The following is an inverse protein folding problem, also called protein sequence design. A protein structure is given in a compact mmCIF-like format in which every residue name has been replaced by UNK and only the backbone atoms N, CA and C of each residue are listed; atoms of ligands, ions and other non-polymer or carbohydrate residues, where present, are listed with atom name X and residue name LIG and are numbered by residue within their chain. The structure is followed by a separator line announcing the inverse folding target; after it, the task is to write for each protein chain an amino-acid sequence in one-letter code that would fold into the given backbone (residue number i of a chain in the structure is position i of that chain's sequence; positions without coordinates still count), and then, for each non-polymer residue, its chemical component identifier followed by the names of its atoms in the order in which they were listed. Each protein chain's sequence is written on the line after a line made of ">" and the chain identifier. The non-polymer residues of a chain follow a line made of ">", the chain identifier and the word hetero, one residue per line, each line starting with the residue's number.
data_IF_040659726959
#
_entry.id   IF_040659726959
#
_cell.length_a   1.000
_cell.length_b   1.000
_cell.length_c   1.000
_cell.angle_alpha   90.00
_cell.angle_beta   90.00
_cell.angle_gamma   90.00
#
_symmetry.space_group_name_H-M   'P 1'
#
loop_
_entity.id
_entity.type
_entity.pdbx_description
1 polymer ?
#
# COMPACT_ATOMS: atom_id res chain seq x y z
N UNK A 1 -46.98 -2.82 23.33
CA UNK A 1 -45.18 -2.03 23.41
C UNK A 1 -44.46 -2.04 22.24
N UNK A 2 -45.27 -1.44 20.79
CA UNK A 2 -44.91 -0.04 20.58
C UNK A 2 -43.66 0.58 21.06
N UNK A 3 -42.37 0.60 20.28
CA UNK A 3 -42.43 1.79 19.19
C UNK A 3 -41.39 1.96 18.23
N UNK A 4 -40.76 1.52 16.99
CA UNK A 4 -41.29 2.70 16.07
C UNK A 4 -40.11 3.00 15.43
N UNK A 5 -39.50 2.15 14.49
CA UNK A 5 -39.14 3.21 12.95
C UNK A 5 -38.13 4.15 13.09
N UNK A 6 -37.18 4.30 11.89
CA UNK A 6 -36.97 5.31 11.16
C UNK A 6 -36.27 4.43 10.12
N UNK A 7 -36.71 4.18 8.91
CA UNK A 7 -35.83 4.09 7.41
C UNK A 7 -36.07 5.49 6.73
N UNK A 8 -35.18 6.07 5.88
CA UNK A 8 -35.59 6.48 4.81
C UNK A 8 -35.43 5.94 3.90
N UNK A 9 -36.60 6.20 2.70
CA UNK A 9 -36.71 5.86 1.58
C UNK A 9 -36.35 6.75 0.42
N UNK A 10 -36.20 6.15 -0.92
CA UNK A 10 -36.29 6.72 -2.11
C UNK A 10 -35.51 8.11 -2.78
N UNK A 11 -35.03 7.19 -3.37
CA UNK A 11 -35.02 8.37 -5.30
C UNK A 11 -34.90 7.04 -6.33
N UNK A 12 -35.27 6.46 -6.97
CA UNK A 12 -35.56 6.07 -8.09
C UNK A 12 -35.97 6.83 -9.09
N UNK A 13 -34.84 7.19 -10.49
CA UNK A 13 -34.94 7.72 -11.06
C UNK A 13 -34.81 6.75 -12.41
N UNK A 14 -36.06 5.95 -12.54
CA UNK A 14 -36.16 5.53 -14.33
C UNK A 14 -36.61 6.17 -14.99
N UNK A 15 -35.25 6.86 -15.82
CA UNK A 15 -35.41 6.66 -17.23
C UNK A 15 -35.08 6.38 -18.35
N UNK A 16 -35.94 5.63 -18.87
CA UNK A 16 -35.72 4.30 -19.84
C UNK A 16 -34.89 5.06 -21.51
N UNK A 17 -34.06 4.31 -21.67
CA UNK A 17 -34.26 4.35 -23.32
C UNK A 17 -33.51 2.96 -23.47
N UNK A 18 -34.80 2.48 -24.49
CA UNK A 18 -34.89 1.65 -25.11
C UNK A 18 -33.84 1.89 -26.20
N UNK A 19 -32.44 0.79 -26.36
CA UNK A 19 -31.65 0.47 -27.74
C UNK A 19 -31.35 -1.22 -27.65
N UNK A 20 -31.85 -1.39 -28.55
CA UNK A 20 -31.48 -2.71 -29.19
C UNK A 20 -29.70 -3.18 -28.95
N UNK A 21 -29.62 -4.24 -28.58
CA UNK A 21 -28.30 -4.77 -28.65
C UNK A 21 -28.25 -5.67 -29.62
N UNK A 22 -27.55 -5.10 -30.50
CA UNK A 22 -26.93 -6.02 -31.66
C UNK A 22 -26.08 -6.60 -31.20
N UNK A 23 -26.00 -7.81 -31.33
CA UNK A 23 -24.37 -8.79 -30.95
C UNK A 23 -23.26 -7.90 -32.14
N UNK A 24 -22.38 -7.64 -31.73
CA UNK A 24 -20.83 -7.74 -31.94
C UNK A 24 -20.13 -8.63 -32.38
N UNK A 25 -20.30 -9.15 -33.43
CA UNK A 25 -19.09 -10.51 -34.01
C UNK A 25 -17.95 -9.43 -33.71
N UNK A 26 -16.86 -9.77 -33.38
CA UNK A 26 -15.50 -9.79 -33.23
C UNK A 26 -15.26 -9.21 -32.21
N UNK A 27 -13.92 -9.86 -31.71
CA UNK A 27 -12.80 -9.39 -31.31
C UNK A 27 -12.38 -8.17 -31.67
N UNK A 28 -12.63 -7.24 -31.67
CA UNK A 28 -11.90 -6.00 -32.25
C UNK A 28 -10.80 -6.11 -31.32
N UNK A 29 -9.51 -6.37 -31.53
CA UNK A 29 -8.77 -5.67 -31.33
C UNK A 29 -8.17 -4.58 -30.95
N UNK A 30 -8.73 -4.00 -29.88
CA UNK A 30 -8.47 -2.39 -30.03
C UNK A 30 -7.05 -1.95 -30.02
N UNK A 31 -6.51 -1.14 -31.39
CA UNK A 31 -5.27 -0.81 -31.47
C UNK A 31 -4.67 -0.07 -30.26
N UNK A 32 -3.47 -0.70 -29.74
CA UNK A 32 -2.72 -0.49 -28.68
C UNK A 32 -2.42 1.11 -29.29
N UNK A 33 -3.19 1.68 -28.61
CA UNK A 33 -3.19 3.51 -28.73
C UNK A 33 -2.08 4.09 -27.75
N UNK A 34 -0.84 3.91 -28.11
CA UNK A 34 0.28 4.67 -27.51
C UNK A 34 0.13 5.98 -27.00
N UNK A 35 -0.47 5.99 -25.53
CA UNK A 35 -0.90 7.37 -24.87
C UNK A 35 -0.46 8.87 -25.53
N UNK A 36 -1.34 9.66 -25.70
CA UNK A 36 -0.42 10.62 -25.93
C UNK A 36 0.78 11.65 -24.85
N UNK A 37 1.77 12.05 -25.65
CA UNK A 37 3.12 11.96 -24.79
C UNK A 37 2.57 13.13 -23.78
N UNK A 38 1.64 14.08 -23.30
CA UNK A 38 1.25 15.14 -22.84
C UNK A 38 1.11 14.06 -21.46
N UNK A 39 0.13 13.39 -22.02
CA UNK A 39 -0.25 12.23 -20.47
C UNK A 39 1.05 11.58 -20.11
N UNK A 40 2.08 10.86 -20.83
CA UNK A 40 2.99 10.15 -20.75
C UNK A 40 3.82 10.77 -19.52
N UNK A 41 3.96 12.52 -20.16
CA UNK A 41 4.91 13.15 -19.40
C UNK A 41 3.73 14.01 -17.65
N UNK A 42 2.76 13.95 -17.97
CA UNK A 42 2.12 13.86 -16.56
C UNK A 42 2.10 12.84 -15.41
N UNK A 43 2.10 11.32 -16.03
CA UNK A 43 2.43 10.03 -15.61
C UNK A 43 3.27 10.02 -15.17
N UNK A 44 4.78 10.44 -14.99
CA UNK A 44 5.88 10.06 -15.36
C UNK A 44 5.95 11.50 -13.81
N UNK A 45 5.20 12.39 -13.94
CA UNK A 45 5.69 13.80 -12.88
C UNK A 45 4.84 13.08 -11.87
N UNK A 46 3.38 12.91 -11.82
CA UNK A 46 2.94 12.30 -10.57
C UNK A 46 3.73 11.33 -10.07
N UNK A 47 4.50 10.19 -10.79
CA UNK A 47 5.15 9.11 -10.68
C UNK A 47 6.46 9.29 -9.32
N UNK A 48 6.68 10.62 -10.08
CA UNK A 48 8.22 11.52 -9.49
C UNK A 48 8.16 11.82 -8.36
N UNK A 49 6.90 12.56 -8.06
CA UNK A 49 5.96 13.00 -7.41
C UNK A 49 6.16 11.86 -5.24
N UNK A 50 5.31 10.86 -6.07
CA UNK A 50 4.96 9.83 -5.33
C UNK A 50 6.39 9.34 -5.19
N UNK A 51 6.92 8.83 -5.87
CA UNK A 51 8.24 8.23 -5.55
C UNK A 51 9.00 8.90 -4.63
N UNK A 52 9.54 10.54 -4.74
CA UNK A 52 9.82 11.21 -3.58
C UNK A 52 9.10 11.02 -2.50
N UNK A 53 7.68 11.04 -2.16
CA UNK A 53 7.54 10.75 -0.98
C UNK A 53 7.72 9.34 -0.60
N UNK A 54 7.44 8.22 -1.05
CA UNK A 54 8.10 7.29 -0.72
C UNK A 54 9.30 7.19 -0.60
N UNK A 55 10.27 7.80 -0.53
CA UNK A 55 11.81 7.67 -0.27
C UNK A 55 11.71 8.45 0.76
N UNK A 56 10.74 9.50 1.37
CA UNK A 56 11.10 10.03 2.65
C UNK A 56 10.27 9.34 3.81
N UNK A 57 9.60 8.58 3.21
CA UNK A 57 9.09 8.07 4.31
C UNK A 57 9.41 7.00 4.60
N UNK A 58 10.55 5.94 3.37
CA UNK A 58 11.61 5.03 4.10
C UNK A 58 12.73 5.96 4.99
N UNK A 59 12.78 7.20 4.38
CA UNK A 59 14.41 7.89 5.29
C UNK A 59 14.04 7.99 6.89
N UNK A 60 12.87 8.49 6.57
CA UNK A 60 11.98 9.15 8.27
C UNK A 60 11.95 7.49 9.19
N UNK A 61 11.65 6.53 8.74
CA UNK A 61 10.93 5.73 9.10
C UNK A 61 12.69 4.78 9.94
N UNK A 62 13.61 4.85 8.58
CA UNK A 62 14.87 4.36 9.17
C UNK A 62 15.81 5.15 10.16
N UNK A 63 15.45 6.48 10.24
CA UNK A 63 16.27 7.12 10.95
C UNK A 63 15.05 7.61 12.11
N UNK A 64 14.13 7.37 12.51
CA UNK A 64 13.40 6.71 13.85
C UNK A 64 13.65 5.45 14.09
N UNK A 65 13.79 4.36 13.52
CA UNK A 65 14.20 3.39 13.86
C UNK A 65 15.70 3.47 14.71
N UNK A 66 17.18 3.95 14.24
CA UNK A 66 17.92 4.12 14.32
C UNK A 66 17.90 4.66 15.96
N UNK A 67 17.29 6.32 15.68
CA UNK A 67 17.57 7.14 16.77
C UNK A 67 16.60 6.66 18.43
N UNK A 68 15.39 5.88 17.73
CA UNK A 68 14.18 6.21 18.75
C UNK A 68 14.14 4.67 19.23
N UNK A 69 13.65 3.49 18.60
CA UNK A 69 13.00 2.25 18.10
C UNK A 69 14.74 1.29 18.21
N UNK A 70 15.95 1.58 18.22
CA UNK A 70 16.91 0.54 18.11
C UNK A 70 17.29 0.90 19.84
N UNK A 71 17.26 2.03 20.15
CA UNK A 71 17.57 2.38 21.66
C UNK A 71 16.74 1.87 23.05
N UNK A 72 15.10 1.46 22.47
CA UNK A 72 14.28 1.19 23.38
C UNK A 72 14.53 -0.35 23.34
N UNK A 73 14.80 -1.11 22.23
CA UNK A 73 15.04 -2.93 22.11
C UNK A 73 16.04 -3.16 22.99
N UNK A 74 16.99 -2.21 22.69
CA UNK A 74 18.52 -2.19 23.41
C UNK A 74 18.61 -1.96 24.93
N UNK A 75 17.71 -1.33 25.68
CA UNK A 75 17.03 -1.17 27.01
C UNK A 75 16.08 -2.40 27.44
N UNK A 76 14.95 -2.74 26.43
CA UNK A 76 14.80 -4.11 27.17
C UNK A 76 15.20 -4.61 27.12
N UNK A 77 16.25 -5.32 25.99
CA UNK A 77 17.37 -6.69 25.98
C UNK A 77 17.80 -6.65 27.24
N UNK A 78 18.82 -5.51 27.57
CA UNK A 78 19.76 -5.22 28.60
C UNK A 78 19.14 -5.35 29.55
N UNK A 79 17.48 -4.98 29.90
CA UNK A 79 16.97 -5.19 31.30
C UNK A 79 16.64 -6.74 31.62
N UNK A 80 15.68 -7.58 30.16
CA UNK A 80 14.73 -8.26 30.53
C UNK A 80 15.12 -9.63 29.56
N UNK A 81 16.14 -9.88 28.93
CA UNK A 81 17.06 -10.88 28.10
C UNK A 81 16.33 -10.81 26.55
N UNK A 82 17.02 -11.25 25.56
CA UNK A 82 16.38 -11.31 24.59
C UNK A 82 14.89 -12.03 24.10
N UNK A 83 14.59 -12.59 25.03
CA UNK A 83 13.25 -13.51 25.42
C UNK A 83 12.23 -12.02 26.09
N UNK A 84 11.87 -11.35 26.12
CA UNK A 84 10.39 -10.16 26.82
C UNK A 84 9.51 -11.30 27.25
N UNK A 85 9.13 -10.53 28.62
CA UNK A 85 8.39 -11.75 29.58
C UNK A 85 6.86 -11.34 28.38
N UNK A 86 5.99 -12.08 28.91
CA UNK A 86 4.63 -12.16 28.77
C UNK A 86 3.72 -12.20 29.19
N UNK A 87 2.73 -11.99 28.74
CA UNK A 87 1.37 -11.58 29.69
C UNK A 87 0.77 -12.59 30.72
N UNK A 88 1.14 -13.01 31.92
CA UNK A 88 1.00 -13.98 32.40
C UNK A 88 2.23 -14.44 33.41
N UNK A 89 3.31 -14.40 33.18
CA UNK A 89 5.05 -14.37 33.69
C UNK A 89 5.20 -13.56 34.48
N UNK A 90 6.06 -14.59 35.59
CA UNK A 90 6.13 -14.14 36.59
C UNK A 90 6.65 -12.40 37.00
N UNK A 91 7.40 -12.40 35.33
CA UNK A 91 8.35 -10.92 35.09
C UNK A 91 7.15 -9.57 34.35
N UNK A 92 6.03 -10.25 34.16
CA UNK A 92 5.46 -9.53 33.34
C UNK A 92 4.82 -8.14 33.59
N UNK A 93 4.60 -8.32 35.18
CA UNK A 93 4.24 -6.72 36.24
C UNK A 93 5.27 -5.56 35.96
N UNK A 94 6.95 -6.11 36.40
CA UNK A 94 7.75 -5.50 36.12
C UNK A 94 8.42 -4.95 34.61
N UNK A 95 7.83 -5.75 33.96
CA UNK A 95 8.28 -5.12 32.12
C UNK A 95 7.22 -4.36 32.01
N UNK A 96 5.11 -4.78 31.95
CA UNK A 96 4.67 -3.44 31.74
C UNK A 96 5.13 -2.29 32.94
N UNK A 97 5.83 -2.21 33.47
CA UNK A 97 5.62 -1.32 34.68
C UNK A 97 6.78 -0.11 33.58
N UNK A 98 7.86 -1.07 33.55
CA UNK A 98 9.33 -0.37 32.65
C UNK A 98 8.57 0.31 31.48
N UNK A 99 7.37 -0.37 30.26
CA UNK A 99 7.37 -0.09 28.95
C UNK A 99 6.44 1.48 29.49
N UNK A 100 5.79 1.28 30.40
CA UNK A 100 4.83 2.89 31.05
C UNK A 100 6.03 3.62 30.65
N UNK A 101 6.94 4.02 32.19
CA UNK A 101 7.91 4.90 32.40
C UNK A 101 8.85 5.11 31.63
N UNK A 102 9.08 3.82 30.60
CA UNK A 102 10.37 4.42 30.00
C UNK A 102 9.74 4.95 28.38
N UNK A 103 8.17 5.19 28.31
CA UNK A 103 7.82 5.02 26.85
C UNK A 103 7.78 4.43 25.68
N UNK A 104 8.07 2.95 25.97
CA UNK A 104 8.09 2.06 25.00
C UNK A 104 6.78 2.32 24.25
N UNK A 105 5.62 1.80 24.50
CA UNK A 105 4.92 1.68 24.29
C UNK A 105 4.65 2.75 23.65
N UNK A 106 4.49 4.38 23.81
CA UNK A 106 4.45 5.53 22.61
C UNK A 106 5.42 5.37 21.30
N UNK A 107 6.51 4.91 21.65
CA UNK A 107 7.50 4.14 20.79
C UNK A 107 7.40 3.53 19.46
N UNK A 108 6.31 2.30 20.24
CA UNK A 108 5.91 1.52 19.47
C UNK A 108 4.67 1.87 18.74
N UNK A 109 3.23 2.61 19.05
CA UNK A 109 2.52 3.01 18.35
C UNK A 109 3.19 4.02 17.33
N UNK A 110 4.20 4.86 17.32
CA UNK A 110 4.91 5.64 16.70
C UNK A 110 5.58 4.63 15.54
N UNK A 111 6.46 4.14 15.31
CA UNK A 111 6.91 2.70 14.84
C UNK A 111 5.61 2.21 13.94
N UNK A 112 4.84 1.54 14.76
CA UNK A 112 3.24 1.32 13.51
C UNK A 112 2.96 2.07 12.16
N UNK A 113 2.74 3.56 12.76
CA UNK A 113 2.32 4.25 11.99
C UNK A 113 3.08 4.72 10.88
N UNK A 114 4.43 5.07 11.24
CA UNK A 114 5.35 5.14 10.09
C UNK A 114 5.52 3.93 9.35
N UNK A 115 5.58 2.80 10.05
CA UNK A 115 5.11 1.49 8.49
C UNK A 115 3.76 1.48 8.25
N UNK A 116 3.32 2.01 8.42
CA UNK A 116 1.23 2.22 7.89
C UNK A 116 1.81 3.45 6.75
N UNK A 117 2.30 4.76 6.94
CA UNK A 117 2.80 5.63 6.03
C UNK A 117 3.77 5.37 5.06
N UNK A 118 4.61 4.00 5.30
CA UNK A 118 5.93 3.53 4.04
C UNK A 118 4.35 2.63 3.64
N UNK A 119 3.83 1.72 3.81
CA UNK A 119 3.37 0.74 3.52
C UNK A 119 2.01 1.55 2.55
N UNK A 120 1.40 2.89 2.65
CA UNK A 120 0.25 3.37 2.38
C UNK A 120 1.15 4.55 0.77
N UNK A 121 2.33 4.78 0.82
CA UNK A 121 3.40 5.26 -0.08
C UNK A 121 3.48 4.36 -1.53
N UNK A 122 4.02 3.05 -0.45
CA UNK A 122 4.35 2.28 -1.59
C UNK A 122 3.13 1.65 -2.67
N UNK A 123 1.68 1.07 -1.42
CA UNK A 123 0.84 0.90 -2.10
C UNK A 123 0.24 2.08 -3.27
N UNK A 124 0.33 3.27 -3.02
CA UNK A 124 -0.09 4.49 -3.97
C UNK A 124 0.42 4.59 -5.33
N UNK A 125 2.33 3.84 -5.21
CA UNK A 125 3.24 3.86 -6.07
C UNK A 125 2.48 2.43 -7.17
N UNK A 126 2.19 1.64 -6.35
CA UNK A 126 2.18 0.37 -6.96
C UNK A 126 0.46 0.33 -7.79
N UNK A 127 -0.29 1.46 -7.34
CA UNK A 127 -1.62 1.66 -8.10
C UNK A 127 -1.39 2.45 -9.06
N UNK A 128 -0.27 3.31 -9.69
CA UNK A 128 -0.47 4.42 -10.63
C UNK A 128 0.44 3.82 -11.89
N UNK A 129 -0.44 3.77 -12.93
CA UNK A 129 0.53 3.61 -14.36
C UNK A 129 2.13 3.94 -14.18
N UNK A 130 2.87 3.19 -14.74
CA UNK A 130 4.53 3.15 -14.42
C UNK A 130 4.88 4.14 -15.87
N UNK A 131 5.69 5.16 -15.30
CA UNK A 131 5.49 5.81 -16.86
C UNK A 131 6.78 5.36 -17.43
N UNK A 132 7.80 4.51 -16.94
CA UNK A 132 9.02 3.46 -17.84
C UNK A 132 9.29 2.67 -17.36
N UNK A 133 10.07 1.49 -18.27
CA UNK A 133 10.29 -0.05 -18.05
C UNK A 133 10.88 0.18 -16.58
N UNK A 134 11.75 1.36 -15.80
CA UNK A 134 12.25 1.54 -14.63
C UNK A 134 11.07 1.42 -13.72
N UNK A 135 10.30 2.08 -13.77
CA UNK A 135 9.35 1.97 -12.58
C UNK A 135 8.41 0.92 -12.70
N UNK A 136 8.30 0.19 -13.92
CA UNK A 136 7.76 -1.08 -13.90
C UNK A 136 8.56 -2.51 -13.08
N UNK A 137 9.77 -2.19 -13.45
CA UNK A 137 11.04 -2.67 -12.66
C UNK A 137 10.47 -2.49 -11.09
N UNK A 138 10.53 -1.30 -10.82
CA UNK A 138 10.46 -1.40 -9.12
C UNK A 138 9.39 -1.87 -8.85
N UNK A 139 8.17 -2.39 -9.52
CA UNK A 139 7.13 -2.28 -9.07
C UNK A 139 6.67 -3.56 -8.86
N UNK A 140 7.75 -4.84 -9.82
CA UNK A 140 7.65 -6.01 -9.74
C UNK A 140 8.68 -6.70 -8.46
N UNK A 141 9.79 -5.42 -8.45
CA UNK A 141 10.45 -5.65 -6.88
C UNK A 141 9.46 -5.46 -5.99
N UNK A 142 9.07 -4.77 -5.80
CA UNK A 142 8.20 -4.44 -4.17
C UNK A 142 6.80 -5.00 -4.84
N UNK A 143 6.64 -6.24 -5.22
CA UNK A 143 5.12 -7.02 -5.49
C UNK A 143 5.44 -8.47 -4.75
N UNK A 144 6.67 -8.47 -4.79
CA UNK A 144 6.65 -10.19 -4.64
C UNK A 144 7.91 -9.92 -3.25
N UNK A 145 7.88 -11.17 -2.34
CA UNK A 145 8.61 -11.66 -1.16
C UNK A 145 10.16 -11.84 -2.48
N UNK A 146 11.12 -11.98 -1.19
CA UNK A 146 12.51 -12.47 -1.84
C UNK A 146 12.23 -13.80 -1.99
N UNK A 147 11.04 -14.40 -1.43
CA UNK A 147 10.91 -16.11 -1.85
C UNK A 147 10.25 -16.37 -3.37
N UNK A 148 9.86 -15.04 -4.20
CA UNK A 148 8.86 -15.22 -4.78
C UNK A 148 7.00 -15.06 -4.70
N UNK A 149 6.80 -15.06 -3.09
CA UNK A 149 5.56 -14.73 -3.16
C UNK A 149 5.04 -13.46 -3.05
N UNK A 150 4.02 -13.62 -3.25
CA UNK A 150 3.19 -12.49 -3.36
C UNK A 150 3.28 -11.16 -1.75
N UNK A 151 3.85 -10.54 -2.00
CA UNK A 151 3.90 -9.62 -0.84
C UNK A 151 2.47 -8.49 -0.61
N UNK A 152 2.17 -8.44 -1.62
CA UNK A 152 0.70 -7.47 -1.27
C UNK A 152 -0.55 -7.71 -2.48
N UNK A 153 -0.96 -8.73 -2.26
CA UNK A 153 -1.85 -9.21 -3.09
C UNK A 153 -3.41 -8.08 -3.11
N UNK A 154 -3.49 -7.39 -4.38
CA UNK A 154 -4.28 -6.34 -4.33
C UNK A 154 -4.63 -6.69 -5.60
N UNK A 155 -5.78 -7.17 -6.13
CA UNK A 155 -6.37 -7.21 -7.91
C UNK A 155 -6.30 -6.23 -8.30
N UNK A 156 -6.51 -4.67 -8.07
CA UNK A 156 -6.17 -3.52 -8.55
C UNK A 156 -4.64 -3.07 -9.12
N UNK A 157 -3.85 -3.58 -7.99
CA UNK A 157 -2.32 -3.27 -8.43
C UNK A 157 -1.86 -4.61 -9.47
N UNK A 158 -2.57 -5.81 -9.39
CA UNK A 158 -2.32 -6.64 -10.30
C UNK A 158 -2.71 -6.60 -11.98
N UNK A 159 -3.94 -5.90 -11.65
CA UNK A 159 -4.48 -5.33 -12.84
C UNK A 159 -3.80 -3.96 -13.79
N UNK A 160 -3.35 -2.95 -12.93
CA UNK A 160 -2.32 -2.14 -13.09
C UNK A 160 -0.64 -2.50 -13.72
N UNK A 161 0.07 -3.44 -13.09
CA UNK A 161 0.80 -4.25 -13.31
C UNK A 161 0.81 -4.98 -14.88
N UNK A 162 -0.52 -5.82 -14.76
CA UNK A 162 -0.55 -6.20 -16.55
C UNK A 162 -0.98 -4.90 -17.48
N UNK A 163 -1.17 -4.04 -17.14
CA UNK A 163 -1.57 -3.05 -18.21
C UNK A 163 0.22 -2.28 -18.42
N UNK A 164 0.48 -2.36 -17.47
CA UNK A 164 1.71 -1.47 -18.13
C UNK A 164 2.86 -2.74 -18.60
N UNK A 165 2.46 -3.72 -17.81
CA UNK A 165 3.28 -4.72 -18.96
C UNK A 165 2.91 -4.43 -20.11
N UNK A 166 1.76 -4.56 -20.31
CA UNK A 166 1.19 -4.46 -22.19
C UNK A 166 1.47 -3.21 -22.99
N UNK A 167 1.88 -2.21 -22.20
CA UNK A 167 1.96 -0.98 -22.69
C UNK A 167 3.47 -0.72 -22.55
N UNK A 168 4.21 -1.16 -21.81
CA UNK A 168 5.69 -0.90 -21.72
C UNK A 168 6.51 -1.95 -22.89
N UNK A 169 6.63 -3.40 -22.70
CA UNK A 169 7.11 -4.43 -23.11
C UNK A 169 6.81 -4.28 -24.78
N UNK A 170 7.60 -4.06 -25.42
CA UNK A 170 7.13 -4.22 -27.17
C UNK A 170 6.13 -5.40 -26.92
N UNK A 171 5.75 -5.65 -28.05
CA UNK A 171 5.36 -7.31 -28.31
C UNK A 171 6.12 -7.12 -29.51
N UNK A 172 6.97 -7.98 -29.49
CA UNK A 172 7.68 -8.68 -30.99
C UNK A 172 6.26 -9.32 -31.42
N UNK A 173 6.57 -9.10 -32.96
CA UNK A 173 4.96 -9.84 -33.80
C UNK A 173 6.17 -10.57 -34.59
#
# INVERSE_FOLDING_TARGET
>A
MTDTLITPTRRAVIAGLGFMVAAPTGAAVAPLVCAPVEQIATDARAWNDAMAHYRKTVADGETFHREYLDPHFQAARARFGDDRPRKGEPDWPEYRDWCESSGFDAVMDKWQLEGEAEGDAQTALLEMPAPDLAALRWKLEHTFETDGDIALWCPEIALTIRADFLRLLPVEV
#
